data_IF_315565761700
#
_entry.id   IF_315565761700
#
_cell.length_a   1.000
_cell.length_b   1.000
_cell.length_c   1.000
_cell.angle_alpha   90.00
_cell.angle_beta   90.00
_cell.angle_gamma   90.00
#
_symmetry.space_group_name_H-M   'P 1'
#
loop_
_entity.id
_entity.type
_entity.pdbx_description
1 polymer ?
#
# COMPACT_ATOMS: atom_id res chain seq x y z
N UNK A 1 -3.32 -6.07 28.55
CA UNK A 1 -3.15 -6.13 27.15
C UNK A 1 -3.33 -5.54 25.56
N UNK A 2 -2.34 -5.00 25.68
CA UNK A 2 -2.35 -4.21 24.18
C UNK A 2 -2.48 -4.72 23.00
N UNK A 3 -3.44 -5.33 22.05
CA UNK A 3 -3.28 -5.94 21.04
C UNK A 3 -2.70 -5.00 19.88
N UNK A 4 -1.74 -5.10 19.68
CA UNK A 4 -0.47 -4.72 18.94
C UNK A 4 -0.87 -4.82 17.38
N UNK A 5 -2.17 -4.45 17.00
CA UNK A 5 -2.72 -4.36 15.63
C UNK A 5 -1.91 -3.97 14.87
N UNK A 6 -0.44 -4.03 14.49
CA UNK A 6 0.52 -3.52 13.71
C UNK A 6 0.09 -4.02 12.63
N UNK A 7 -0.45 -3.28 11.43
CA UNK A 7 -0.91 -3.54 10.41
C UNK A 7 0.58 -3.13 9.36
N UNK A 8 0.81 -4.61 8.95
CA UNK A 8 2.30 -4.48 8.02
C UNK A 8 1.88 -4.78 6.90
N UNK A 9 2.13 -3.84 5.88
CA UNK A 9 2.39 -4.47 4.23
C UNK A 9 3.62 -4.62 3.72
N UNK A 10 3.64 -5.67 3.64
CA UNK A 10 4.93 -6.58 2.85
C UNK A 10 4.90 -6.76 1.17
N UNK A 11 5.68 -5.99 0.78
CA UNK A 11 6.15 -6.28 -0.72
C UNK A 11 7.26 -7.37 -1.46
N UNK A 12 6.99 -8.33 -2.14
CA UNK A 12 7.76 -9.37 -2.48
C UNK A 12 7.77 -9.07 -4.29
N UNK A 13 9.10 -9.85 -4.97
CA UNK A 13 8.86 -10.47 -6.30
C UNK A 13 8.75 -11.95 -6.12
N UNK A 14 7.73 -12.25 -6.41
CA UNK A 14 7.38 -14.13 -6.89
C UNK A 14 7.49 -14.24 -8.55
N UNK A 15 8.90 -14.54 -8.88
CA UNK A 15 9.24 -14.73 -10.28
C UNK A 15 9.36 -13.89 -11.41
N UNK A 16 7.53 -13.62 -11.88
CA UNK A 16 7.40 -12.04 -12.77
C UNK A 16 6.19 -11.69 -12.34
N UNK A 17 6.03 -11.99 -11.02
CA UNK A 17 4.58 -10.90 -9.95
C UNK A 17 5.27 -10.36 -9.44
N UNK A 18 4.58 -9.25 -8.73
CA UNK A 18 4.92 -8.43 -7.47
C UNK A 18 3.61 -8.90 -6.45
N UNK A 19 3.85 -9.51 -5.27
CA UNK A 19 3.28 -10.13 -4.12
C UNK A 19 2.98 -8.66 -3.38
N UNK A 20 1.69 -8.20 -3.19
CA UNK A 20 1.86 -7.68 -1.44
C UNK A 20 0.64 -8.21 -0.93
N UNK A 21 1.63 -8.01 0.31
CA UNK A 21 0.43 -8.89 1.36
C UNK A 21 0.27 -8.15 2.78
N UNK A 22 -1.06 -7.49 2.53
CA UNK A 22 -1.27 -6.81 3.52
C UNK A 22 -1.86 -7.41 5.01
N UNK A 23 -1.24 -7.06 6.60
CA UNK A 23 -1.89 -7.82 7.59
C UNK A 23 -2.79 -7.49 8.20
N UNK A 24 -3.83 -7.76 8.90
CA UNK A 24 -4.63 -6.56 9.79
C UNK A 24 -4.78 -7.66 11.14
N UNK A 25 -3.32 -7.80 11.45
CA UNK A 25 -3.54 -8.94 12.54
C UNK A 25 -4.05 -10.75 12.51
N UNK A 26 -5.34 -10.94 12.73
CA UNK A 26 -5.43 -11.88 12.49
C UNK A 26 -5.99 -12.36 11.03
N UNK A 27 -6.51 -11.54 10.17
CA UNK A 27 -6.71 -11.23 8.92
C UNK A 27 -5.33 -11.32 7.97
N UNK A 28 -5.60 -11.63 6.74
CA UNK A 28 -4.35 -11.47 5.88
C UNK A 28 -4.84 -11.17 4.23
N UNK A 29 -4.55 -10.27 3.36
CA UNK A 29 -5.06 -10.50 2.07
C UNK A 29 -3.33 -10.25 0.75
N UNK A 30 -3.74 -10.99 0.04
CA UNK A 30 -2.26 -11.48 -0.51
C UNK A 30 -3.01 -10.98 -1.87
N UNK A 31 -2.56 -9.82 -2.88
CA UNK A 31 -3.00 -9.19 -3.87
C UNK A 31 -1.89 -9.63 -4.84
N UNK A 32 -1.52 -10.82 -5.72
CA UNK A 32 -0.70 -10.67 -7.04
C UNK A 32 -0.59 -10.11 -8.02
N UNK A 33 0.07 -9.18 -8.68
CA UNK A 33 0.30 -8.53 -9.77
C UNK A 33 1.20 -8.45 -10.54
N UNK A 34 1.24 -8.24 -12.18
CA UNK A 34 1.77 -8.63 -13.30
C UNK A 34 2.57 -6.86 -13.26
N UNK A 35 3.42 -6.87 -13.72
CA UNK A 35 4.79 -5.32 -13.57
C UNK A 35 3.33 -4.48 -14.04
N UNK A 36 2.99 -4.57 -15.23
CA UNK A 36 1.77 -3.55 -15.57
C UNK A 36 0.86 -2.85 -14.70
N UNK A 37 0.69 -4.06 -13.97
CA UNK A 37 -0.90 -3.86 -13.05
C UNK A 37 0.01 -3.05 -11.72
N UNK A 38 1.19 -3.15 -11.23
CA UNK A 38 1.88 -3.07 -10.72
C UNK A 38 2.25 -1.40 -10.59
N UNK A 39 2.62 -1.20 -12.13
CA UNK A 39 3.19 0.14 -12.09
C UNK A 39 2.23 1.20 -11.93
N UNK A 40 0.95 0.58 -13.16
CA UNK A 40 -0.54 1.30 -12.93
C UNK A 40 -0.71 1.53 -11.48
N UNK A 41 -0.56 0.42 -10.03
CA UNK A 41 -0.96 0.95 -8.69
C UNK A 41 -0.24 1.62 -8.20
N UNK A 42 1.31 2.27 -8.75
CA UNK A 42 2.40 3.06 -7.59
C UNK A 42 1.74 4.51 -8.54
N UNK A 43 1.76 4.28 -10.04
CA UNK A 43 1.46 5.71 -10.63
C UNK A 43 -0.13 6.59 -8.95
N UNK A 44 -1.49 5.58 -9.24
CA UNK A 44 -2.19 5.98 -8.54
C UNK A 44 -2.02 6.20 -7.06
N UNK A 45 -1.15 5.08 -6.43
CA UNK A 45 -0.69 6.14 -5.15
C UNK A 45 -0.01 6.76 -4.79
N UNK A 46 1.03 6.86 -5.77
CA UNK A 46 1.76 8.55 -5.38
C UNK A 46 1.03 9.62 -6.27
N UNK A 47 -0.09 9.58 -6.66
CA UNK A 47 -1.17 10.51 -7.06
C UNK A 47 -1.91 11.04 -5.64
N UNK A 48 -2.03 9.81 -4.96
CA UNK A 48 -3.11 9.71 -3.67
C UNK A 48 -2.02 10.33 -2.82
N UNK A 49 -1.00 10.27 -2.57
CA UNK A 49 -0.22 10.52 -1.57
C UNK A 49 -0.07 12.38 -1.91
N UNK A 50 0.42 12.46 -3.19
CA UNK A 50 0.86 13.82 -3.41
C UNK A 50 -0.62 14.58 -3.37
N UNK A 51 -2.37 14.08 -3.62
CA UNK A 51 -3.20 14.91 -3.23
C UNK A 51 -3.32 15.39 -1.58
N UNK A 52 -3.30 13.77 -1.10
CA UNK A 52 -3.03 14.14 0.53
C UNK A 52 -2.75 15.11 1.11
N UNK A 53 -0.97 15.08 0.78
CA UNK A 53 -0.32 16.17 0.71
C UNK A 53 -0.43 17.88 0.58
N UNK A 54 -1.00 18.10 -0.26
CA UNK A 54 -1.33 19.25 -0.92
C UNK A 54 -2.75 19.80 -0.22
N UNK A 55 -3.64 18.68 0.61
CA UNK A 55 -4.72 19.10 1.26
C UNK A 55 -4.06 19.66 2.43
N UNK A 56 -3.17 18.60 2.91
CA UNK A 56 -2.65 18.98 4.09
C UNK A 56 -2.34 20.29 4.23
N UNK A 57 -1.63 20.98 3.20
CA UNK A 57 -0.63 22.16 3.31
C UNK A 57 -1.78 22.88 2.88
N UNK A 58 -2.86 22.92 2.42
CA UNK A 58 -4.31 24.30 2.52
C UNK A 58 -5.01 24.00 4.37
N UNK A 59 -4.51 23.08 5.22
CA UNK A 59 -5.42 23.27 6.00
C UNK A 59 -4.27 23.51 7.20
N UNK A 60 -3.03 24.20 7.13
CA UNK A 60 -2.16 24.45 7.89
C UNK A 60 -2.39 26.18 7.18
N UNK A 61 -2.75 26.46 6.15
CA UNK A 61 -2.72 28.18 6.26
C UNK A 61 -4.07 28.61 6.61
#
# INVERSE_FOLDING_TARGET
MTHDFSRKIDVEIERTRIRITIFHGEDEEVIKLNIEEAEVLEGKLQQAILDYSQRKQIRID
#
